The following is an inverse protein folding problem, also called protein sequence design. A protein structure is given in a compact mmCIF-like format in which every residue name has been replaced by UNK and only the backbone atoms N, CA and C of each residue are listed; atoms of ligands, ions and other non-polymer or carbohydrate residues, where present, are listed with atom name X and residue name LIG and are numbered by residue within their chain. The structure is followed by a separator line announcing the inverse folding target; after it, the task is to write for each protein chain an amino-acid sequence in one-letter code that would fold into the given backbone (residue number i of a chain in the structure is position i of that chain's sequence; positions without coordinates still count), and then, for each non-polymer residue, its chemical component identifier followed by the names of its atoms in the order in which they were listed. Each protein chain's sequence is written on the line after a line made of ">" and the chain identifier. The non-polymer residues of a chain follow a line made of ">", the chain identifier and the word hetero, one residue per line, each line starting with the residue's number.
data_IF_124000772711
#
_entry.id   IF_124000772711
#
_cell.length_a   1.000
_cell.length_b   1.000
_cell.length_c   1.000
_cell.angle_alpha   90.00
_cell.angle_beta   90.00
_cell.angle_gamma   90.00
#
_symmetry.space_group_name_H-M   'P 1'
#
loop_
_entity.id
_entity.type
_entity.pdbx_description
1 polymer ?
#
# COMPACT_ATOMS: atom_id res chain seq x y z
N UNK A 1 7.74 -14.85 -6.43
CA UNK A 1 7.61 -14.90 -7.96
C UNK A 1 7.25 -14.26 -8.68
N UNK A 2 5.56 -13.58 -8.53
CA UNK A 2 5.68 -12.40 -9.66
C UNK A 2 5.59 -11.03 -9.22
N UNK A 3 6.09 -10.62 -7.81
CA UNK A 3 6.52 -10.06 -6.89
C UNK A 3 7.81 -9.45 -7.69
N UNK A 4 8.60 -10.84 -7.70
CA UNK A 4 10.14 -10.74 -8.16
C UNK A 4 10.04 -10.47 -10.01
N UNK A 5 8.85 -10.86 -11.23
CA UNK A 5 9.03 -10.49 -12.36
C UNK A 5 8.87 -9.04 -12.32
N UNK A 6 7.58 -8.74 -11.77
CA UNK A 6 7.25 -7.17 -11.53
C UNK A 6 8.67 -6.37 -11.30
N UNK A 7 9.49 -6.70 -9.68
CA UNK A 7 10.64 -6.77 -9.73
C UNK A 7 11.77 -6.41 -11.09
N UNK A 8 12.00 -7.48 -11.77
CA UNK A 8 12.74 -7.75 -13.09
C UNK A 8 12.14 -6.64 -13.84
N UNK A 9 10.59 -6.27 -14.38
CA UNK A 9 10.27 -5.68 -15.19
C UNK A 9 10.65 -3.96 -15.05
N UNK A 10 10.44 -3.64 -13.39
CA UNK A 10 11.09 -2.04 -13.11
C UNK A 10 13.15 -1.86 -13.03
N UNK A 11 13.04 -2.91 -13.64
CA UNK A 11 14.81 -2.94 -13.57
C UNK A 11 14.97 -2.17 -14.95
N UNK A 12 14.51 -2.50 -16.15
CA UNK A 12 14.41 -1.34 -17.49
C UNK A 12 13.78 -0.38 -17.44
N UNK A 13 15.13 0.92 -17.15
CA UNK A 13 14.36 2.40 -17.08
C UNK A 13 13.71 2.72 -17.60
N UNK A 14 13.27 2.31 -19.20
CA UNK A 14 12.42 3.05 -20.21
C UNK A 14 11.45 2.53 -19.73
N UNK A 15 11.16 1.84 -19.29
CA UNK A 15 9.40 0.75 -19.08
C UNK A 15 9.23 1.70 -17.60
N UNK A 16 10.20 2.09 -16.59
CA UNK A 16 10.08 2.60 -15.70
C UNK A 16 9.57 4.08 -15.99
N UNK A 17 10.41 4.75 -16.73
CA UNK A 17 10.16 5.79 -16.95
C UNK A 17 8.69 6.39 -17.15
N UNK A 18 8.09 5.41 -18.41
CA UNK A 18 6.54 4.85 -18.88
C UNK A 18 5.75 5.04 -17.82
N UNK A 19 5.99 3.81 -16.80
CA UNK A 19 5.20 3.54 -15.78
C UNK A 19 4.75 4.45 -14.30
N UNK A 20 5.86 5.18 -14.21
CA UNK A 20 5.95 6.18 -13.40
C UNK A 20 4.81 7.59 -13.79
N UNK A 21 5.34 7.99 -15.39
CA UNK A 21 5.16 8.81 -15.86
C UNK A 21 3.39 8.90 -16.02
N UNK A 22 3.10 7.58 -16.81
CA UNK A 22 1.35 7.27 -16.73
C UNK A 22 0.71 7.34 -15.26
N UNK A 23 1.20 6.72 -13.99
CA UNK A 23 0.53 6.65 -12.95
C UNK A 23 0.73 8.29 -11.96
N UNK A 24 1.70 9.01 -12.90
CA UNK A 24 1.56 10.22 -12.09
C UNK A 24 0.22 11.30 -12.78
N UNK A 25 0.03 10.78 -14.15
CA UNK A 25 -0.98 11.42 -14.90
C UNK A 25 -2.06 10.77 -14.61
N UNK A 26 -2.25 9.34 -13.82
CA UNK A 26 -2.99 9.01 -13.37
C UNK A 26 -3.89 8.84 -11.86
N UNK A 27 -3.20 9.62 -11.00
CA UNK A 27 -2.80 10.09 -9.86
C UNK A 27 -3.61 11.54 -9.47
N UNK A 28 -2.81 12.05 -10.54
CA UNK A 28 -3.15 13.52 -10.78
C UNK A 28 -4.61 13.72 -11.47
N UNK A 29 -5.35 13.25 -12.47
CA UNK A 29 -6.45 13.05 -12.84
C UNK A 29 -7.39 12.49 -11.77
N UNK A 30 -6.92 11.60 -10.83
CA UNK A 30 -7.75 10.65 -10.32
C UNK A 30 -7.66 12.23 -8.82
N UNK A 31 -7.32 13.12 -8.90
CA UNK A 31 -7.58 14.35 -7.58
C UNK A 31 -8.64 15.03 -8.21
N UNK A 32 -8.88 15.08 -9.06
CA UNK A 32 -10.54 15.75 -9.70
C UNK A 32 -11.76 14.73 -9.52
N UNK A 33 -11.30 13.38 -9.06
CA UNK A 33 -12.88 12.62 -8.75
C UNK A 33 -13.32 13.33 -7.55
N UNK A 34 -14.33 13.07 -7.86
CA UNK A 34 -15.82 13.87 -6.31
C UNK A 34 -15.12 12.96 -5.25
N UNK A 35 -15.01 13.67 -4.39
CA UNK A 35 -14.66 13.43 -3.04
C UNK A 35 -16.31 12.94 -2.34
N UNK A 36 -16.19 12.07 -1.62
CA UNK A 36 -17.28 11.30 -1.38
C UNK A 36 -17.85 12.72 -0.07
N UNK A 37 -19.02 13.53 -0.58
CA UNK A 37 -19.59 14.22 -0.11
C UNK A 37 -20.54 13.67 0.69
N UNK A 38 -21.10 14.52 1.53
CA UNK A 38 -22.50 13.63 2.42
C UNK A 38 -22.66 12.18 2.92
N UNK A 39 -21.45 12.33 3.77
CA UNK A 39 -21.12 10.61 4.51
C UNK A 39 -22.12 10.92 5.32
N UNK A 40 -23.02 9.80 5.08
CA UNK A 40 -24.35 9.21 6.19
C UNK A 40 -24.04 9.72 7.85
N UNK A 41 -24.88 10.66 8.17
CA UNK A 41 -24.69 11.28 9.83
C UNK A 41 -23.50 12.39 10.06
N UNK A 42 -23.11 12.99 8.94
CA UNK A 42 -22.23 14.26 8.70
C UNK A 42 -22.88 15.48 7.73
N UNK A 43 -23.10 16.54 7.76
CA UNK A 43 -23.29 17.09 6.65
C UNK A 43 -22.20 18.02 6.48
N UNK A 44 -22.05 17.93 5.25
CA UNK A 44 -20.29 18.70 4.65
C UNK A 44 -18.88 17.99 5.22
N UNK A 45 -19.37 16.54 5.56
CA UNK A 45 -17.50 16.20 5.18
C UNK A 45 -17.35 15.49 4.43
N UNK A 46 -16.32 15.70 3.29
CA UNK A 46 -15.52 15.34 2.16
C UNK A 46 -14.37 14.11 2.73
N UNK A 47 -14.47 13.36 2.13
CA UNK A 47 -13.09 12.10 2.04
C UNK A 47 -12.69 12.28 0.37
N UNK A 48 -11.38 12.54 0.47
CA UNK A 48 -10.28 12.47 -0.47
C UNK A 48 -10.64 11.09 -1.35
N UNK A 49 -10.77 10.65 -2.37
CA UNK A 49 -10.95 9.22 -2.77
C UNK A 49 -9.29 8.81 -3.43
N UNK A 50 -8.50 9.81 -3.62
CA UNK A 50 -6.99 9.98 -3.53
C UNK A 50 -6.23 9.69 -2.81
N UNK A 51 -6.60 8.80 -1.64
CA UNK A 51 -5.43 8.59 -0.56
C UNK A 51 -5.56 6.89 -0.74
N UNK A 52 -6.47 6.38 -1.85
CA UNK A 52 -6.60 5.22 -2.12
C UNK A 52 -5.16 4.68 -3.16
N UNK A 53 -5.11 6.13 -4.54
CA UNK A 53 -3.99 5.79 -4.85
C UNK A 53 -2.36 5.85 -4.40
N UNK A 54 -2.14 6.38 -3.53
CA UNK A 54 -1.23 6.43 -2.36
C UNK A 54 -1.11 4.66 -2.61
N UNK A 55 -1.71 4.12 -2.12
CA UNK A 55 -1.56 2.54 -1.28
C UNK A 55 -1.74 1.90 -2.45
N UNK A 56 -2.54 2.15 -3.74
CA UNK A 56 -2.03 1.32 -5.02
C UNK A 56 -0.55 1.75 -5.39
N UNK A 57 -0.64 3.36 -5.80
CA UNK A 57 1.13 3.54 -6.14
C UNK A 57 2.25 2.60 -5.42
N UNK A 58 1.93 3.07 -3.75
CA UNK A 58 2.82 2.01 -3.14
C UNK A 58 3.01 0.44 -3.46
N UNK A 59 1.95 0.04 -3.83
CA UNK A 59 1.68 -1.57 -3.74
C UNK A 59 2.24 -1.95 -5.34
N UNK A 60 1.64 -0.82 -6.10
CA UNK A 60 2.37 -1.27 -7.81
C UNK A 60 4.39 -0.62 -7.66
N UNK A 61 4.78 0.39 -7.39
CA UNK A 61 5.79 1.27 -8.33
C UNK A 61 6.66 0.50 -6.77
N UNK A 62 6.46 0.43 -5.81
CA UNK A 62 7.20 0.81 -4.61
C UNK A 62 7.57 1.46 -4.13
N UNK A 63 8.13 1.31 -2.65
CA UNK A 63 8.15 2.38 -1.21
C UNK A 63 9.03 3.55 -2.02
N UNK A 64 9.97 3.46 -3.02
CA UNK A 64 10.86 4.62 -3.56
C UNK A 64 9.64 5.28 -4.89
N UNK A 65 9.59 4.49 -5.99
CA UNK A 65 8.74 5.01 -6.91
C UNK A 65 7.22 5.61 -6.67
N UNK A 66 6.73 4.56 -6.04
CA UNK A 66 5.08 5.31 -5.73
C UNK A 66 5.02 6.01 -4.45
N UNK A 67 6.22 6.24 -4.26
CA UNK A 67 6.03 7.90 -3.05
C UNK A 67 6.27 8.90 -3.74
N UNK A 68 6.93 8.67 -5.42
CA UNK A 68 7.60 10.23 -5.92
C UNK A 68 5.92 10.06 -6.89
N UNK A 69 5.71 9.16 -7.01
CA UNK A 69 4.49 9.35 -7.92
C UNK A 69 3.29 10.11 -7.48
N UNK A 70 3.01 9.68 -6.20
CA UNK A 70 1.61 9.97 -5.22
C UNK A 70 2.06 11.46 -4.71
N UNK A 71 3.36 11.56 -4.40
CA UNK A 71 3.52 13.08 -4.14
C UNK A 71 3.48 14.20 -5.35
N UNK A 72 3.81 13.67 -6.18
CA UNK A 72 3.92 14.64 -7.50
C UNK A 72 2.51 14.82 -7.98
N UNK A 73 1.93 13.56 -8.09
CA UNK A 73 0.68 13.77 -8.71
C UNK A 73 -0.68 14.60 -7.89
N UNK A 74 -0.36 14.41 -6.64
CA UNK A 74 -1.21 14.89 -5.36
C UNK A 74 -0.61 16.61 -5.39
N UNK A 75 0.76 16.72 -5.43
CA UNK A 75 0.84 18.19 -5.18
C UNK A 75 0.93 18.81 -6.47
N UNK A 76 0.73 18.47 -7.77
CA UNK A 76 0.33 18.79 -9.31
C UNK A 76 -0.86 19.32 -8.71
N UNK A 77 -1.68 18.80 -8.51
CA UNK A 77 -3.36 18.94 -8.15
C UNK A 77 -3.37 19.90 -7.26
N UNK A 78 -2.79 20.10 -6.36
CA UNK A 78 -2.74 20.82 -5.26
C UNK A 78 -2.45 22.14 -5.60
N UNK A 79 -1.33 22.73 -6.68
CA UNK A 79 -0.68 23.42 -6.91
C UNK A 79 -2.08 24.48 -8.04
N UNK A 80 -2.73 23.31 -8.69
CA UNK A 80 -3.44 24.04 -10.18
C UNK A 80 -4.68 24.19 -9.43
N UNK A 81 -5.31 23.44 -8.57
CA UNK A 81 -6.57 23.73 -7.81
C UNK A 81 -6.91 24.99 -6.89
N UNK A 82 -6.05 25.47 -6.18
CA UNK A 82 -5.80 26.37 -5.69
C UNK A 82 -5.70 27.76 -6.51
N UNK A 83 -6.92 28.28 -6.48
CA UNK A 83 -7.09 29.76 -7.12
C UNK A 83 -7.03 30.73 -6.49
N UNK A 84 -6.05 30.50 -4.99
CA UNK A 84 -5.92 31.37 -4.20
C UNK A 84 -4.46 30.77 -3.27
N UNK A 85 -3.77 31.64 -2.49
CA UNK A 85 -3.03 31.07 -1.39
C UNK A 85 -2.91 29.93 -1.36
N UNK A 86 -2.72 28.00 -1.47
CA UNK A 86 -2.65 27.26 -0.78
C UNK A 86 -3.10 27.17 1.03
N UNK A 87 -4.08 26.97 1.71
CA UNK A 87 -3.60 26.53 3.16
C UNK A 87 -2.69 25.64 3.27
N UNK A 88 -1.99 25.71 4.66
CA UNK A 88 -0.81 24.78 5.21
C UNK A 88 -1.28 23.80 5.06
N UNK A 89 -2.60 23.39 5.43
CA UNK A 89 -2.65 21.62 5.39
C UNK A 89 -3.33 21.55 4.14
N UNK A 90 -3.57 21.95 3.10
CA UNK A 90 -3.81 21.34 1.79
C UNK A 90 -2.31 21.31 0.78
N UNK A 91 -1.43 22.08 1.31
CA UNK A 91 0.49 21.81 1.14
C UNK A 91 0.82 20.90 1.70
N UNK A 92 0.38 19.99 2.84
CA UNK A 92 0.78 18.82 3.53
C UNK A 92 -0.10 17.66 2.99
N UNK A 93 -1.49 17.22 2.32
CA UNK A 93 -1.91 16.29 1.67
C UNK A 93 -0.82 15.59 1.06
N UNK A 94 -0.13 16.19 0.21
CA UNK A 94 0.93 15.29 -0.68
C UNK A 94 1.89 14.48 0.18
N UNK A 95 2.06 15.14 1.46
CA UNK A 95 3.22 14.18 1.66
C UNK A 95 2.20 12.91 2.56
N UNK A 96 1.03 13.51 3.15
CA UNK A 96 0.04 12.45 3.66
C UNK A 96 0.06 10.81 2.72
N UNK A 97 -0.54 11.43 1.64
CA UNK A 97 -0.56 10.37 0.80
C UNK A 97 0.86 9.62 -0.05
N UNK A 98 1.75 10.69 -0.06
CA UNK A 98 2.77 9.68 -0.15
C UNK A 98 3.57 8.79 0.75
N UNK A 99 3.34 9.24 2.09
CA UNK A 99 3.28 8.19 3.60
C UNK A 99 2.57 7.30 2.93
N UNK A 100 1.57 6.69 2.51
CA UNK A 100 0.71 5.85 2.59
C UNK A 100 1.25 5.21 1.18
N UNK A 101 1.58 5.40 -0.01
CA UNK A 101 2.57 4.88 -0.62
C UNK A 101 4.16 4.22 -0.20
N UNK A 102 4.36 4.85 1.32
CA UNK A 102 5.53 4.18 1.43
C UNK A 102 5.13 3.06 2.87
N UNK A 103 4.34 3.20 3.09
CA UNK A 103 4.10 2.07 4.14
C UNK A 103 3.36 1.02 2.95
N UNK A 104 2.30 1.27 2.27
CA UNK A 104 2.23 -0.16 1.17
C UNK A 104 3.55 -0.36 0.42
N UNK A 105 4.12 0.15 -0.01
CA UNK A 105 5.13 -0.25 -0.92
C UNK A 105 6.49 -1.36 0.02
N UNK A 106 6.47 -0.67 1.28
CA UNK A 106 6.98 -1.48 2.20
C UNK A 106 6.67 -2.96 2.56
N UNK A 107 5.60 -3.05 2.55
CA UNK A 107 4.61 -4.09 3.30
C UNK A 107 4.81 -5.04 1.78
N UNK A 108 4.49 -4.74 0.48
CA UNK A 108 4.78 -5.14 -0.86
C UNK A 108 6.42 -5.57 -1.32
N UNK A 109 7.27 -5.04 -0.46
CA UNK A 109 8.87 -5.36 -0.84
C UNK A 109 9.33 -5.87 0.38
N UNK A 110 8.64 -7.01 1.08
CA UNK A 110 9.32 -7.47 2.03
C UNK A 110 9.68 -6.77 3.23
N UNK A 111 9.65 -5.68 3.37
CA UNK A 111 9.91 -5.19 4.42
C UNK A 111 8.81 -4.96 5.16
N UNK A 112 8.12 -5.42 6.07
CA UNK A 112 6.63 -5.21 6.93
C UNK A 112 6.83 -4.72 8.24
N UNK A 113 8.02 -5.23 8.83
CA UNK A 113 8.90 -4.57 10.17
C UNK A 113 8.75 -3.33 10.24
N UNK A 114 9.36 -2.59 8.92
CA UNK A 114 9.54 -1.00 8.73
C UNK A 114 7.84 -0.67 8.46
N UNK A 115 7.37 -1.02 7.24
CA UNK A 115 6.00 -0.42 7.96
C UNK A 115 5.22 -0.56 8.76
N UNK A 116 5.24 -1.72 9.74
CA UNK A 116 4.42 -1.42 11.13
C UNK A 116 5.24 -0.78 11.69
N UNK A 117 6.52 -0.50 11.87
CA UNK A 117 7.09 0.73 12.64
C UNK A 117 6.57 2.21 12.71
N UNK A 118 6.63 2.53 10.88
CA UNK A 118 5.92 3.54 10.79
C UNK A 118 5.11 3.61 10.95
N UNK A 119 4.10 2.87 10.79
CA UNK A 119 2.28 2.76 11.40
C UNK A 119 2.13 3.49 12.89
N UNK A 120 3.23 2.48 13.95
CA UNK A 120 2.95 2.29 15.51
C UNK A 120 3.61 3.41 15.73
N UNK A 121 4.64 4.72 14.92
CA UNK A 121 5.17 5.68 15.78
C UNK A 121 4.00 6.57 15.20
N UNK A 122 3.44 6.57 13.98
CA UNK A 122 1.96 7.67 13.60
C UNK A 122 0.90 7.80 15.06
N UNK A 123 0.96 6.20 15.75
CA UNK A 123 0.29 6.04 16.56
C UNK A 123 0.61 6.61 17.60
N UNK A 124 1.87 6.56 18.30
CA UNK A 124 2.46 6.42 19.48
C UNK A 124 2.25 8.44 19.13
N UNK A 125 2.66 8.79 18.01
CA UNK A 125 2.44 10.55 17.90
C UNK A 125 1.11 10.78 17.83
N UNK A 126 -0.03 10.39 17.80
CA UNK A 126 -1.30 10.70 18.36
C UNK A 126 -1.10 11.27 20.16
N UNK A 127 -0.32 10.19 20.75
CA UNK A 127 -0.69 10.08 21.85
C UNK A 127 0.04 11.05 22.72
N UNK A 128 1.20 11.83 22.20
CA UNK A 128 1.61 13.14 22.35
C UNK A 128 0.75 14.31 21.90
N UNK A 129 -0.17 14.37 21.70
CA UNK A 129 -0.57 15.44 21.22
C UNK A 129 -1.54 16.28 22.34
N UNK A 130 -1.81 17.13 22.86
CA UNK A 130 -2.84 17.42 23.66
C UNK A 130 -4.21 17.04 23.30
N UNK A 131 -4.61 16.59 22.05
CA UNK A 131 -6.03 16.61 21.81
C UNK A 131 -5.75 14.81 21.75
N UNK A 132 -5.14 14.36 21.03
CA UNK A 132 -4.83 12.88 21.77
C UNK A 132 -4.86 11.80 22.74
N UNK A 133 -4.49 12.76 23.83
CA UNK A 133 -4.93 12.80 24.98
C UNK A 133 -5.93 12.51 25.82
N UNK A 134 -6.76 14.19 25.50
CA UNK A 134 -8.04 14.16 25.52
C UNK A 134 -8.93 12.80 24.57
N UNK A 135 -8.71 12.70 23.96
CA UNK A 135 -9.48 11.43 22.67
C UNK A 135 -8.38 10.09 22.45
N UNK A 136 -8.04 9.37 23.94
CA UNK A 136 -7.28 8.76 23.52
C UNK A 136 -7.65 7.51 23.22
N UNK A 137 -9.18 7.10 22.64
CA UNK A 137 -9.47 5.98 22.18
C UNK A 137 -9.98 6.41 20.87
N UNK A 138 -9.05 7.29 20.26
CA UNK A 138 -9.09 7.80 18.67
C UNK A 138 -9.05 6.80 17.94
N UNK A 139 -7.45 6.67 18.07
CA UNK A 139 -6.84 5.36 17.20
C UNK A 139 -7.39 4.02 17.72
N UNK A 140 -8.48 3.74 18.14
CA UNK A 140 -8.74 2.40 18.57
C UNK A 140 -8.71 1.49 17.18
N UNK A 141 -9.28 1.75 16.17
CA UNK A 141 -9.31 1.33 14.55
C UNK A 141 -7.64 1.12 13.94
N UNK A 142 -6.61 2.00 14.13
CA UNK A 142 -5.46 1.83 13.82
C UNK A 142 -4.53 1.02 14.89
N UNK A 143 -4.67 0.91 16.41
CA UNK A 143 -4.40 -0.31 16.71
C UNK A 143 -5.42 -1.64 16.99
N UNK A 144 -6.31 -1.87 16.40
CA UNK A 144 -6.95 -2.84 16.47
C UNK A 144 -6.24 -3.74 14.71
N UNK A 145 -5.89 -2.54 13.29
CA UNK A 145 -5.52 -2.72 12.01
C UNK A 145 -4.23 -3.30 12.04
N UNK A 146 -3.27 -2.45 13.21
CA UNK A 146 -1.79 -3.32 13.53
C UNK A 146 -2.00 -4.25 13.99
N UNK A 147 -2.86 -4.81 14.91
CA UNK A 147 -3.26 -5.72 15.72
C UNK A 147 -3.23 -7.02 14.83
N UNK A 148 -4.47 -7.03 13.99
CA UNK A 148 -4.62 -7.83 12.52
C UNK A 148 -3.58 -8.01 11.48
N UNK A 149 -2.77 -6.89 11.36
CA UNK A 149 -1.45 -7.34 10.44
C UNK A 149 -0.78 -7.95 10.92
N UNK A 150 -0.34 -7.78 12.08
CA UNK A 150 1.22 -8.63 12.98
C UNK A 150 0.41 -10.17 12.91
N UNK A 151 -0.73 -10.48 13.07
CA UNK A 151 -1.45 -11.47 13.39
C UNK A 151 -1.23 -12.17 11.92
N UNK A 152 -1.72 -11.46 11.17
CA UNK A 152 -1.76 -11.94 9.49
C UNK A 152 -0.24 -12.40 8.85
N UNK A 153 0.82 -11.62 9.25
CA UNK A 153 1.99 -11.46 8.77
C UNK A 153 3.12 -12.26 9.75
N UNK A 154 2.45 -12.71 10.88
CA UNK A 154 3.59 -14.07 11.69
C UNK A 154 2.72 -14.90 11.76
N UNK A 155 1.69 -15.49 11.41
CA UNK A 155 0.47 -16.61 11.11
C UNK A 155 0.37 -17.14 10.09
N UNK A 156 0.04 -16.39 9.11
CA UNK A 156 -1.04 -16.40 7.72
C UNK A 156 0.03 -16.23 6.70
N UNK A 157 1.10 -15.28 6.71
CA UNK A 157 1.54 -15.16 5.36
C UNK A 157 2.16 -15.78 4.01
N UNK A 158 2.70 -16.91 4.65
CA UNK A 158 3.47 -18.07 4.02
C UNK A 158 2.36 -18.88 3.48
N UNK A 159 0.94 -18.71 3.93
CA UNK A 159 -0.02 -19.96 3.29
C UNK A 159 -0.26 -19.65 1.61
N UNK A 160 -0.27 -20.32 0.94
CA UNK A 160 -0.46 -20.11 -0.50
C UNK A 160 -2.06 -20.35 -0.84
N UNK A 161 -2.90 -19.57 -1.14
CA UNK A 161 -3.80 -19.45 -1.83
C UNK A 161 -4.39 -17.86 -2.27
N UNK A 162 -5.10 -17.90 -3.01
CA UNK A 162 -6.12 -16.48 -3.63
C UNK A 162 -6.52 -15.91 -2.68
N UNK A 163 -7.26 -16.25 -2.31
CA UNK A 163 -7.64 -15.59 -0.49
C UNK A 163 -6.76 -15.41 0.61
N UNK A 164 -5.22 -15.78 0.77
CA UNK A 164 -4.75 -15.42 1.37
C UNK A 164 -3.75 -13.81 1.06
N UNK A 165 -3.55 -14.14 -0.56
CA UNK A 165 -3.30 -13.28 -1.24
C UNK A 165 -4.08 -11.75 -1.36
N UNK A 166 -5.23 -11.91 -1.41
CA UNK A 166 -6.27 -10.86 -1.63
C UNK A 166 -6.37 -10.19 -0.25
N UNK A 167 -6.42 -10.78 1.05
CA UNK A 167 -5.93 -10.65 2.39
C UNK A 167 -4.82 -10.11 2.50
N UNK A 168 -3.73 -10.35 2.64
CA UNK A 168 -2.44 -9.51 2.63
C UNK A 168 -2.62 -8.29 2.09
N UNK A 169 -2.84 -8.16 0.66
CA UNK A 169 -3.20 -6.97 -0.33
C UNK A 169 -4.19 -5.85 0.32
N UNK A 170 -5.41 -6.02 1.18
CA UNK A 170 -6.47 -6.03 1.34
C UNK A 170 -5.56 -5.29 3.15
N UNK A 171 -5.12 -5.75 3.89
CA UNK A 171 -4.59 -4.95 5.35
C UNK A 171 -3.18 -4.48 5.04
N UNK A 172 -1.88 -4.91 3.51
CA UNK A 172 -1.18 -3.56 3.49
C UNK A 172 -1.87 -2.43 3.05
N UNK A 173 -3.12 -2.63 2.25
CA UNK A 173 -3.63 -0.96 1.96
C UNK A 173 -4.65 -0.11 3.16
N UNK A 174 -5.00 -1.43 3.74
CA UNK A 174 -5.67 -0.14 4.75
C UNK A 174 -4.52 0.04 6.24
N UNK A 175 -3.08 -0.32 5.99
CA UNK A 175 -2.27 0.49 7.21
C UNK A 175 -1.80 1.73 6.41
N UNK A 176 -1.65 1.25 4.96
CA UNK A 176 -1.51 2.57 4.59
C UNK A 176 -1.96 3.55 4.36
N UNK A 177 -3.28 4.01 4.12
CA UNK A 177 -4.29 4.54 4.33
C UNK A 177 -4.79 4.88 5.51
N UNK A 178 -4.37 3.99 6.45
CA UNK A 178 -4.46 4.86 7.91
C UNK A 178 -3.61 5.29 8.66
N UNK A 179 -1.86 4.92 7.72
CA UNK A 179 -0.96 6.00 8.04
C UNK A 179 -1.27 7.41 7.39
N UNK A 180 -1.64 7.35 6.32
CA UNK A 180 -1.97 8.96 6.11
C UNK A 180 -2.99 9.52 6.27
N UNK A 181 -4.16 8.86 6.96
CA UNK A 181 -5.58 9.27 7.94
C UNK A 181 -4.72 10.08 9.32
N UNK A 182 -4.21 8.92 9.50
CA UNK A 182 -3.88 9.38 11.10
C UNK A 182 -2.55 10.30 11.06
N UNK A 183 -1.81 10.70 9.81
CA UNK A 183 -1.02 11.71 10.21
C UNK A 183 -1.52 13.23 9.44
N UNK A 184 -2.18 13.11 8.73
CA UNK A 184 -3.82 14.24 8.07
C UNK A 184 -4.16 14.55 9.34
N UNK A 185 -4.29 13.56 10.44
CA UNK A 185 -5.41 14.04 11.88
C UNK A 185 -4.65 15.02 12.95
N UNK A 186 -3.28 14.24 13.11
CA UNK A 186 -2.22 14.36 13.90
C UNK A 186 -1.26 16.07 12.93
N UNK A 187 -1.34 16.58 12.13
CA UNK A 187 -0.98 17.42 11.50
C UNK A 187 -1.94 18.45 11.89
N UNK A 188 -3.74 18.23 11.84
CA UNK A 188 -4.77 19.03 11.26
C UNK A 188 -4.90 19.36 13.51
N UNK A 189 -4.55 18.38 14.00
CA UNK A 189 -4.28 18.92 15.59
C UNK A 189 -3.58 19.73 16.30
N UNK A 190 -2.57 19.72 15.50
CA UNK A 190 -1.52 21.04 15.95
C UNK A 190 -1.70 21.85 15.44
N UNK A 191 -2.02 22.02 13.54
CA UNK A 191 -1.72 23.36 13.00
C UNK A 191 -3.36 24.46 13.36
N UNK A 192 -4.35 23.53 13.72
CA UNK A 192 -5.74 24.37 13.55
C UNK A 192 -5.95 24.44 15.10
N UNK A 193 -5.42 23.76 16.03
CA UNK A 193 -6.27 23.38 17.23
C UNK A 193 -7.64 23.39 16.92
N UNK A 194 -7.73 22.19 17.01
CA UNK A 194 -9.36 21.51 16.63
C UNK A 194 -9.99 21.22 17.89
N UNK A 195 -11.04 21.75 17.93
CA UNK A 195 -11.63 20.98 19.52
C UNK A 195 -11.63 19.21 19.64
N UNK A 196 -11.59 18.45 20.36
CA UNK A 196 -11.71 17.39 20.41
C UNK A 196 -12.92 16.77 19.80
N UNK A 197 -13.76 17.29 19.98
CA UNK A 197 -15.21 16.82 19.47
C UNK A 197 -15.54 16.85 17.96
N UNK A 198 -14.67 17.39 16.97
CA UNK A 198 -14.35 16.56 15.92
C UNK A 198 -13.85 15.92 15.09
N UNK A 199 -12.59 15.21 16.21
CA UNK A 199 -12.26 14.00 15.99
C UNK A 199 -13.11 12.60 16.49
N UNK A 200 -14.18 12.84 17.72
CA UNK A 200 -15.03 12.01 18.33
C UNK A 200 -16.08 12.00 17.02
N UNK A 201 -16.38 12.72 16.49
CA UNK A 201 -17.90 12.28 15.56
C UNK A 201 -17.55 11.67 14.29
N UNK A 202 -16.35 11.81 13.98
CA UNK A 202 -16.09 10.59 12.51
C UNK A 202 -15.63 9.03 13.26
N UNK A 203 -15.50 8.76 14.56
CA UNK A 203 -15.10 8.08 15.12
C UNK A 203 -15.58 6.14 14.63
N UNK A 204 -16.48 6.44 14.17
CA UNK A 204 -17.38 4.86 13.80
C UNK A 204 -17.35 5.11 12.42
N UNK A 205 -17.08 6.34 11.64
CA UNK A 205 -17.42 6.92 9.98
C UNK A 205 -16.17 6.65 9.25
N UNK A 206 -14.69 6.72 10.26
CA UNK A 206 -13.67 6.51 9.06
C UNK A 206 -13.34 4.95 9.33
N UNK A 207 -13.54 4.28 9.73
CA UNK A 207 -13.22 2.69 10.13
C UNK A 207 -14.06 2.32 8.95
N UNK A 208 -15.07 2.77 8.43
CA UNK A 208 -15.74 2.16 7.33
C UNK A 208 -15.33 2.60 6.00
N UNK A 209 -14.67 3.94 6.14
CA UNK A 209 -14.79 4.83 4.79
C UNK A 209 -13.28 4.02 4.41
N UNK A 210 -12.14 4.00 5.56
CA UNK A 210 -10.89 3.36 5.11
C UNK A 210 -10.77 1.63 4.92
N UNK A 211 -12.05 1.49 5.36
CA UNK A 211 -11.81 -0.07 4.65
C UNK A 211 -12.55 -0.39 3.36
N UNK A 212 -13.68 0.78 3.25
CA UNK A 212 -13.92 0.96 1.66
C UNK A 212 -12.54 1.14 0.50
N UNK A 213 -11.81 2.32 0.76
CA UNK A 213 -10.78 2.72 -0.03
C UNK A 213 -9.78 1.77 0.00
N UNK A 214 -9.73 0.77 0.74
CA UNK A 214 -8.64 -0.10 1.34
C UNK A 214 -9.31 -0.87 0.59
N UNK A 215 -10.18 -1.58 0.29
CA UNK A 215 -10.67 -2.81 -0.58
C UNK A 215 -10.93 -2.56 -2.07
N UNK A 216 -10.85 -1.18 -2.51
CA UNK A 216 -11.02 -0.85 -3.71
C UNK A 216 -9.41 -0.68 -4.41
N UNK A 217 -8.30 0.09 -3.27
CA UNK A 217 -7.02 -0.46 -3.51
C UNK A 217 -6.49 -1.97 -4.08
N UNK A 218 -7.09 -2.78 -3.06
CA UNK A 218 -6.32 -3.95 -2.78
C UNK A 218 -7.19 -4.68 -3.70
N UNK A 219 -8.40 -4.82 -4.34
CA UNK A 219 -9.09 -5.39 -5.22
C UNK A 219 -8.45 -5.08 -6.36
N UNK A 220 -7.62 -3.31 -7.07
CA UNK A 220 -7.30 -3.64 -8.06
C UNK A 220 -6.24 -4.09 -8.37
N UNK A 221 -4.89 -3.98 -7.48
CA UNK A 221 -3.99 -5.25 -7.52
C UNK A 221 -4.17 -6.06 -7.62
N UNK A 222 -5.36 -6.71 -7.05
CA UNK A 222 -5.23 -8.49 -6.79
C UNK A 222 -5.46 -9.19 -8.09
N UNK A 223 -6.63 -8.26 -8.74
CA UNK A 223 -6.82 -8.36 -10.27
C UNK A 223 -6.33 -7.93 -11.33
N UNK A 224 -4.92 -7.36 -10.88
CA UNK A 224 -3.72 -6.67 -11.89
C UNK A 224 -3.16 -8.40 -11.81
N UNK A 225 -2.78 -8.87 -10.59
CA UNK A 225 -1.90 -9.62 -10.11
C UNK A 225 -2.33 -11.12 -11.01
N UNK A 226 -3.91 -11.46 -10.77
CA UNK A 226 -4.29 -12.48 -11.76
C UNK A 226 -4.58 -12.44 -12.76
N UNK A 227 -5.02 -11.25 -13.40
CA UNK A 227 -4.95 -11.34 -14.98
C UNK A 227 -3.35 -11.38 -15.33
N UNK A 228 -2.44 -10.73 -14.91
CA UNK A 228 -0.78 -10.87 -15.08
C UNK A 228 -0.66 -12.57 -15.22
N UNK A 229 -0.46 -12.97 -13.85
CA UNK A 229 -0.22 -14.71 -13.81
C UNK A 229 -0.84 -15.67 -14.82
N UNK A 230 -2.28 -15.31 -15.31
CA UNK A 230 -2.71 -15.61 -16.59
C UNK A 230 -2.62 -15.59 -17.27
N UNK A 231 -2.22 -14.33 -18.23
CA UNK A 231 -1.50 -13.96 -19.08
C UNK A 231 0.00 -14.38 -19.50
N UNK A 232 0.81 -14.47 -18.23
CA UNK A 232 1.97 -14.96 -18.41
C UNK A 232 2.08 -16.34 -18.90
N UNK A 233 1.12 -17.25 -17.87
CA UNK A 233 0.96 -18.59 -17.89
C UNK A 233 0.49 -19.08 -19.52
N UNK A 234 -0.33 -18.59 -20.20
CA UNK A 234 -0.68 -18.40 -21.60
C UNK A 234 0.00 -17.99 -22.57
N UNK A 235 1.59 -17.60 -22.35
CA UNK A 235 2.66 -17.43 -23.20
C UNK A 235 3.37 -18.61 -23.38
N UNK A 236 3.73 -18.94 -24.26
CA UNK A 236 4.59 -19.96 -25.16
C UNK A 236 5.85 -19.85 -24.19
N UNK A 237 6.53 -18.83 -24.21
CA UNK A 237 8.22 -18.26 -23.63
C UNK A 237 8.16 -18.75 -22.14
N UNK A 238 6.59 -18.40 -21.66
CA UNK A 238 6.86 -18.82 -20.33
C UNK A 238 7.25 -20.18 -20.12
N UNK A 239 5.66 -20.94 -21.00
CA UNK A 239 5.92 -22.79 -21.32
C UNK A 239 7.73 -23.20 -21.34
N UNK A 240 8.22 -22.83 -21.91
CA UNK A 240 9.55 -22.75 -22.54
C UNK A 240 10.63 -22.78 -21.11
N UNK A 241 10.35 -21.88 -20.71
CA UNK A 241 11.38 -21.35 -19.52
C UNK A 241 11.06 -22.31 -18.37
N UNK A 242 9.85 -22.67 -18.16
CA UNK A 242 9.33 -23.41 -17.15
C UNK A 242 9.89 -25.01 -17.24
N UNK A 243 9.56 -25.15 -18.27
CA UNK A 243 10.06 -26.36 -19.01
C UNK A 243 11.77 -26.56 -18.30
N UNK A 244 12.70 -25.76 -19.04
CA UNK A 244 14.12 -25.52 -18.97
C UNK A 244 14.75 -25.38 -17.57
N UNK A 245 13.40 -24.73 -16.62
CA UNK A 245 13.58 -24.50 -15.18
C UNK A 245 13.83 -26.19 -14.69
N UNK A 246 12.46 -26.45 -14.74
CA UNK A 246 12.10 -28.35 -14.59
C UNK A 246 13.31 -29.24 -14.75
N UNK A 247 14.01 -28.74 -15.75
CA UNK A 247 15.34 -29.44 -16.86
C UNK A 247 16.63 -29.61 -15.64
N UNK A 248 16.93 -28.58 -15.61
CA UNK A 248 17.81 -28.01 -14.93
C UNK A 248 17.43 -29.15 -13.54
N UNK A 249 16.86 -28.78 -12.93
CA UNK A 249 16.60 -28.95 -11.39
C UNK A 249 16.25 -30.81 -11.51
N UNK A 250 15.76 -31.52 -12.67
CA UNK A 250 16.05 -32.54 -12.61
C UNK A 250 17.56 -33.27 -13.09
N UNK A 251 18.52 -32.25 -13.57
CA UNK A 251 19.19 -32.61 -13.77
C UNK A 251 20.44 -32.24 -12.79
N UNK A 252 20.53 -31.64 -11.86
CA UNK A 252 21.08 -31.39 -10.70
C UNK A 252 20.77 -32.35 -9.61
N UNK A 253 19.25 -32.85 -9.65
CA UNK A 253 19.02 -34.39 -8.44
C UNK A 253 19.46 -35.04 -9.12
N UNK A 254 19.49 -35.70 -10.23
CA UNK A 254 20.44 -36.89 -11.38
C UNK A 254 21.95 -36.47 -10.80
N UNK A 255 22.56 -35.52 -10.81
CA UNK A 255 23.84 -35.51 -10.54
C UNK A 255 24.46 -35.76 -8.71
N UNK A 256 23.39 -35.39 -7.70
CA UNK A 256 23.40 -35.59 -6.40
C UNK A 256 23.13 -36.77 -6.33
N UNK A 257 22.18 -37.76 -7.26
CA UNK A 257 22.16 -38.93 -7.05
C UNK A 257 23.44 -39.88 -7.85
N UNK A 258 23.83 -39.50 -8.44
CA UNK A 258 25.11 -40.23 -9.15
C UNK A 258 26.44 -40.31 -8.31
N UNK A 259 26.72 -38.74 -7.60
CA UNK A 259 27.35 -38.68 -6.93
C UNK A 259 27.88 -39.34 -5.65
N UNK A 260 26.21 -40.15 -5.14
CA UNK A 260 26.18 -40.80 -4.24
C UNK A 260 26.44 -42.32 -4.36
N UNK A 261 25.82 -42.70 -5.25
CA UNK A 261 26.29 -43.98 -6.07
C UNK A 261 27.90 -44.12 -6.25
N UNK A 262 28.34 -43.59 -6.85
CA UNK A 262 29.66 -43.66 -7.19
C UNK A 262 31.01 -43.28 -6.08
N UNK A 263 30.25 -42.75 -4.74
CA UNK A 263 30.93 -43.06 -3.15
C UNK A 263 30.70 -44.30 -2.50
N UNK A 264 29.73 -45.03 -2.81
CA UNK A 264 29.35 -46.55 -2.55
C UNK A 264 29.82 -47.14 -3.13
N UNK A 265 30.30 -47.02 -4.17
CA UNK A 265 31.49 -48.42 -5.13
C UNK A 265 32.63 -48.37 -4.99
N UNK A 266 33.19 -47.14 -3.72
CA UNK A 266 34.69 -47.35 -3.57
C UNK A 266 34.68 -47.29 -2.01
N UNK A 267 34.07 -48.54 -1.49
CA UNK A 267 34.06 -48.51 -0.10
C UNK A 267 34.15 -50.15 -0.21
#
# INVERSE_FOLDING_TARGET
>A
MIIDIYNQLIKKRNLTALYVLSAIIITYFASWFPDFENLIGIEGARISSVVSFGALNGMLLGPFWGTIVSFTGVMGHTLVRGGGSPDTFHLLTPFFVAMSSVVAGLCITRKEKAAMAVFGILILLWYITPTGRTIYYYPWFHVVTLGAFLVFNYKLKDREGNLFKFTFLLLAALIAILADHLAGSISAAILFDLPPQMFASVITIYPIERITLAFAAASIIFLLIVTLQNTLMESDTFHDKVKEAKKENVLDYVSDVKDMLEKDDDQ
#
